data_IF_389747304898
#
_entry.id   IF_389747304898
#
_cell.length_a   1.000
_cell.length_b   1.000
_cell.length_c   1.000
_cell.angle_alpha   90.00
_cell.angle_beta   90.00
_cell.angle_gamma   90.00
#
_symmetry.space_group_name_H-M   'P 1'
#
loop_
_entity.id
_entity.type
_entity.pdbx_description
1 polymer ?
#
# COMPACT_ATOMS: atom_id res chain seq x y z
N UNK A 1 1.19 -14.95 5.01
CA UNK A 1 -0.38 -15.00 4.46
C UNK A 1 -0.45 -13.59 3.91
N UNK A 2 -0.60 -13.34 2.58
CA UNK A 2 -0.43 -11.49 1.87
C UNK A 2 -1.76 -11.35 1.47
N UNK A 3 -1.84 -10.08 1.72
CA UNK A 3 -2.94 -9.18 1.72
C UNK A 3 -2.71 -7.71 0.80
N UNK A 4 -4.10 -7.59 0.17
CA UNK A 4 -3.96 -6.75 -1.36
C UNK A 4 -5.00 -5.62 -0.89
N UNK A 5 -5.00 -4.37 -0.71
CA UNK A 5 -5.91 -3.26 -0.53
C UNK A 5 -5.56 -2.50 -1.92
N UNK A 6 -7.03 -1.62 -2.40
CA UNK A 6 -7.22 -1.16 -3.54
C UNK A 6 -7.83 0.08 -2.73
N UNK A 7 -7.11 1.61 -3.66
CA UNK A 7 -8.55 2.72 -3.40
C UNK A 7 -8.54 3.39 -5.20
N UNK A 8 -9.85 3.68 -5.38
CA UNK A 8 -10.34 3.67 -6.34
C UNK A 8 -11.69 5.51 -6.45
N UNK A 9 -10.50 6.38 -6.82
CA UNK A 9 -11.20 7.59 -6.84
C UNK A 9 -10.19 8.92 -6.75
N UNK A 10 -10.77 9.64 -6.66
CA UNK A 10 -9.47 11.24 -6.93
C UNK A 10 -9.02 11.64 -5.65
N UNK A 11 -9.75 11.40 -4.90
CA UNK A 11 -9.18 11.43 -3.25
C UNK A 11 -7.54 10.79 -2.75
N UNK A 12 -6.81 12.06 -1.96
CA UNK A 12 -5.71 11.40 -1.47
C UNK A 12 -5.80 9.05 -1.06
N UNK A 13 -5.11 8.77 -2.11
CA UNK A 13 -5.31 7.38 -1.91
C UNK A 13 -4.17 6.74 -1.05
N UNK A 14 -3.26 7.76 -0.20
CA UNK A 14 -2.05 7.09 0.29
C UNK A 14 -2.64 7.02 1.24
N UNK A 15 -3.15 7.64 2.34
CA UNK A 15 -3.41 7.25 4.15
C UNK A 15 -4.29 6.53 4.13
N UNK A 16 -5.52 5.97 2.85
CA UNK A 16 -6.38 5.19 3.03
C UNK A 16 -5.24 3.79 2.69
N UNK A 17 -4.48 3.45 2.05
CA UNK A 17 -4.29 2.33 1.57
C UNK A 17 -3.16 1.98 2.59
N UNK A 18 -1.98 2.81 3.46
CA UNK A 18 -1.56 2.60 4.87
C UNK A 18 -2.36 2.14 6.17
N UNK A 19 -3.10 3.10 5.79
CA UNK A 19 -4.19 2.33 7.22
C UNK A 19 -5.21 0.93 6.47
N UNK A 20 -5.31 0.83 5.52
CA UNK A 20 -5.85 -0.87 5.37
C UNK A 20 -4.29 -1.86 5.21
N UNK A 21 -3.00 -1.23 4.82
CA UNK A 21 -2.08 -2.21 5.25
C UNK A 21 -1.78 -2.59 6.53
N UNK A 22 -1.75 -1.61 7.26
CA UNK A 22 -2.27 -1.28 9.09
C UNK A 22 -2.51 -2.31 9.48
N UNK A 23 -3.96 -2.39 9.45
CA UNK A 23 -4.95 -3.24 9.51
C UNK A 23 -4.60 -5.17 9.11
N UNK A 24 -3.87 -5.05 8.22
CA UNK A 24 -3.38 -6.74 7.94
C UNK A 24 -2.16 -6.54 8.87
N UNK A 25 -1.17 -5.89 9.05
CA UNK A 25 -0.13 -6.17 9.60
C UNK A 25 -0.24 -7.42 10.71
N UNK A 26 -0.86 -7.95 11.24
CA UNK A 26 -1.53 -9.24 11.80
C UNK A 26 -1.17 -10.38 11.63
N UNK A 27 -0.93 -10.19 10.24
CA UNK A 27 -1.30 -11.92 8.69
C UNK A 27 0.48 -12.01 8.79
N UNK A 28 1.26 -10.86 9.00
CA UNK A 28 2.58 -10.96 8.12
C UNK A 28 3.49 -9.65 7.79
N UNK A 29 4.77 -9.31 8.51
CA UNK A 29 5.31 -8.43 7.83
C UNK A 29 6.26 -8.33 7.41
N UNK A 30 6.64 -9.63 6.35
CA UNK A 30 7.33 -10.30 5.50
C UNK A 30 7.64 -9.04 4.18
N UNK A 31 7.03 -7.95 3.79
CA UNK A 31 7.39 -7.30 3.14
C UNK A 31 5.98 -6.49 2.79
N UNK A 32 6.02 -4.98 2.44
CA UNK A 32 4.52 -3.94 1.71
C UNK A 32 5.01 -3.62 1.31
N UNK A 33 4.12 -3.14 -0.15
CA UNK A 33 4.37 -2.00 -1.37
C UNK A 33 2.96 -1.54 -0.98
N UNK A 34 3.50 -0.60 -1.84
CA UNK A 34 2.22 0.33 -2.46
C UNK A 34 2.39 0.95 -4.31
N UNK A 35 1.73 1.28 -4.89
CA UNK A 35 1.50 1.23 -6.37
C UNK A 35 0.59 2.57 -6.82
N UNK A 36 1.26 3.77 -7.37
CA UNK A 36 0.38 4.77 -7.32
C UNK A 36 0.33 5.50 -9.28
N UNK A 37 -0.47 5.67 -9.54
CA UNK A 37 -0.31 6.40 -10.75
C UNK A 37 0.23 7.66 -10.78
N UNK A 38 1.27 7.92 -11.73
CA UNK A 38 2.18 9.52 -10.97
C UNK A 38 2.31 9.75 -12.54
N UNK A 39 1.49 10.94 -13.19
CA UNK A 39 1.76 11.95 -14.55
C UNK A 39 2.05 10.29 -15.56
N UNK A 40 1.07 10.03 -15.86
CA UNK A 40 1.34 8.57 -16.73
C UNK A 40 2.33 7.81 -16.68
N UNK A 41 3.24 7.52 -15.59
CA UNK A 41 3.83 6.55 -15.15
C UNK A 41 3.13 5.91 -13.80
N UNK A 42 3.37 4.56 -13.34
CA UNK A 42 3.08 3.72 -12.32
C UNK A 42 4.32 4.11 -10.99
N UNK A 43 4.35 4.53 -10.15
CA UNK A 43 5.01 4.99 -8.99
C UNK A 43 5.35 3.80 -8.17
N UNK A 44 5.74 3.21 -7.89
CA UNK A 44 5.61 1.91 -6.89
C UNK A 44 7.14 1.92 -5.80
N UNK A 45 6.64 1.78 -4.54
CA UNK A 45 7.13 1.69 -3.54
C UNK A 45 7.07 -0.13 -2.81
N UNK A 46 8.29 -0.63 -2.53
CA UNK A 46 8.10 -1.50 -1.57
C UNK A 46 9.38 -1.50 -0.79
N UNK A 47 9.01 -1.75 0.79
CA UNK A 47 9.85 -2.56 1.83
C UNK A 47 10.04 -3.83 2.41
N UNK A 48 10.76 -4.22 2.65
CA UNK A 48 10.95 -5.79 3.38
C UNK A 48 10.50 -5.22 4.93
N UNK A 49 9.84 -5.64 5.47
CA UNK A 49 9.00 -5.63 6.86
C UNK A 49 7.62 -5.03 6.28
N UNK A 50 7.55 -3.86 7.61
CA UNK A 50 6.34 -2.71 7.47
C UNK A 50 6.75 -1.59 6.56
N UNK A 51 5.53 -1.37 5.88
CA UNK A 51 5.65 0.19 5.36
C UNK A 51 5.26 0.98 6.14
N UNK A 52 6.58 2.04 6.57
CA UNK A 52 5.99 3.35 7.68
C UNK A 52 4.94 4.32 7.13
#
# INVERSE_FOLDING_TARGET
MCGVAAYLGTGQAVPVLLGALARQAERGEDSAGLAMPLAGSLAVRRTVGRCP
#
